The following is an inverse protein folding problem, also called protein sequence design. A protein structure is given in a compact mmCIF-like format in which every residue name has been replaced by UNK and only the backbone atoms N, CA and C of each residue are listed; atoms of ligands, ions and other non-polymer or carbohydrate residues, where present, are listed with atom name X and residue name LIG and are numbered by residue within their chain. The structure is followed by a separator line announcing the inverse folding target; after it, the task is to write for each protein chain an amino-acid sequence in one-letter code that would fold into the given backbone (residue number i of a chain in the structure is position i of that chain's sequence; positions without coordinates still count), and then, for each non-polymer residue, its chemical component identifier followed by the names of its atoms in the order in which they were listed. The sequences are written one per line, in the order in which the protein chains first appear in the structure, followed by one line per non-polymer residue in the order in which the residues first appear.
data_IF_457609015558
#
_entry.id   IF_457609015558
#
_cell.length_a   1.000
_cell.length_b   1.000
_cell.length_c   1.000
_cell.angle_alpha   90.00
_cell.angle_beta   90.00
_cell.angle_gamma   90.00
#
_symmetry.space_group_name_H-M   'P 1'
#
loop_
_entity.id
_entity.type
_entity.pdbx_description
1 polymer ?
#
# COMPACT_ATOMS: atom_id res chain seq x y z
N UNK A 1 0.96 -7.41 15.78
CA UNK A 1 0.19 -6.87 14.52
C UNK A 1 -0.56 -8.35 14.06
N UNK A 2 -1.92 -8.58 14.49
CA UNK A 2 -2.89 -9.31 14.23
C UNK A 2 -2.95 -9.83 12.67
N UNK A 3 -2.78 -11.10 11.89
CA UNK A 3 -3.12 -11.76 10.95
C UNK A 3 -4.62 -11.16 10.82
N UNK A 4 -5.02 -10.72 9.54
CA UNK A 4 -6.93 -10.56 9.64
C UNK A 4 -6.56 -11.23 7.77
N UNK A 5 -7.95 -11.52 8.03
CA UNK A 5 -8.52 -11.64 6.48
C UNK A 5 -10.05 -11.26 6.12
N UNK A 6 -10.13 -10.74 4.89
CA UNK A 6 -11.05 -9.96 4.61
C UNK A 6 -11.37 -10.11 3.04
N UNK A 7 -12.74 -9.98 2.43
CA UNK A 7 -12.98 -9.81 1.18
C UNK A 7 -12.20 -8.31 0.35
N UNK A 8 -12.23 -8.30 -0.45
CA UNK A 8 -12.07 -6.99 -1.52
C UNK A 8 -13.25 -6.17 -0.88
N UNK A 9 -14.47 -6.17 -0.90
CA UNK A 9 -15.40 -5.56 -1.05
C UNK A 9 -15.79 -5.04 0.45
N UNK A 10 -15.25 -5.99 1.73
CA UNK A 10 -15.35 -5.66 3.09
C UNK A 10 -14.13 -4.54 3.21
N UNK A 11 -13.03 -4.90 2.59
CA UNK A 11 -11.66 -3.69 2.66
C UNK A 11 -12.04 -1.81 2.17
N UNK A 12 -12.84 -2.50 1.06
CA UNK A 12 -13.44 -0.84 0.31
C UNK A 12 -14.24 -0.58 1.27
N UNK A 13 -15.56 -1.31 1.24
CA UNK A 13 -16.31 -0.60 2.42
C UNK A 13 -15.72 -0.19 4.31
N UNK A 14 -14.73 -0.88 4.29
CA UNK A 14 -13.91 -0.14 5.62
C UNK A 14 -12.98 1.05 5.23
N UNK A 15 -12.63 1.58 4.16
CA UNK A 15 -11.52 1.89 3.38
C UNK A 15 -12.71 3.53 3.48
N UNK A 16 -14.06 3.03 2.82
CA UNK A 16 -15.03 4.41 2.88
C UNK A 16 -15.78 4.75 3.83
N UNK A 17 -15.82 4.33 4.89
CA UNK A 17 -16.56 4.61 5.92
C UNK A 17 -15.01 4.84 6.47
N UNK A 18 -14.16 4.79 6.67
CA UNK A 18 -12.89 5.68 7.03
C UNK A 18 -11.99 6.54 6.72
N UNK A 19 -12.46 6.90 5.43
CA UNK A 19 -11.74 8.00 4.65
C UNK A 19 -12.96 8.41 3.86
N UNK A 20 -13.74 8.30 3.66
CA UNK A 20 -15.23 8.89 1.88
C UNK A 20 -14.68 7.81 0.83
N UNK A 21 -15.23 8.69 0.11
CA UNK A 21 -15.63 7.51 -0.96
C UNK A 21 -14.55 7.79 -1.98
N UNK A 22 -13.28 8.82 -2.12
CA UNK A 22 -12.36 9.24 -2.61
C UNK A 22 -11.15 8.38 -2.25
N UNK A 23 -10.61 7.00 -3.53
CA UNK A 23 -9.78 6.23 -2.96
C UNK A 23 -8.48 6.59 -2.88
N UNK A 24 -8.10 8.17 -3.80
CA UNK A 24 -6.66 8.69 -3.48
C UNK A 24 -6.53 9.39 -1.99
N UNK A 25 -7.61 9.53 -1.04
CA UNK A 25 -7.77 9.72 0.35
C UNK A 25 -7.30 8.49 1.50
N UNK A 26 -7.45 7.57 0.77
CA UNK A 26 -7.35 5.96 1.68
C UNK A 26 -6.09 6.00 2.16
N UNK A 27 -5.88 6.00 2.90
CA UNK A 27 -4.75 5.55 4.30
C UNK A 27 -4.52 4.21 3.92
N UNK A 28 -3.22 3.43 3.96
CA UNK A 28 -2.67 2.13 4.65
C UNK A 28 -1.05 2.44 5.41
N UNK A 29 -1.41 1.81 6.43
CA UNK A 29 -0.27 1.86 7.30
C UNK A 29 0.88 1.22 7.06
N UNK A 30 2.01 1.35 6.86
CA UNK A 30 3.11 0.44 6.67
C UNK A 30 3.36 -0.59 7.94
N UNK A 31 3.51 -1.69 7.84
CA UNK A 31 3.61 -2.97 9.26
C UNK A 31 4.71 -2.62 9.64
N UNK A 32 6.16 -2.13 9.08
CA UNK A 32 7.19 -2.38 9.43
C UNK A 32 7.59 -1.15 9.75
N UNK A 33 7.26 0.13 8.87
CA UNK A 33 8.17 1.50 9.72
C UNK A 33 6.97 2.50 9.83
N UNK A 34 5.69 2.01 10.04
CA UNK A 34 4.48 2.96 10.43
C UNK A 34 4.05 3.91 9.80
N UNK A 35 4.68 4.32 8.54
CA UNK A 35 4.97 5.13 7.72
C UNK A 35 2.83 5.12 6.66
N UNK A 36 1.72 6.18 7.17
CA UNK A 36 0.86 6.17 6.46
C UNK A 36 0.81 6.86 4.76
N UNK A 37 0.99 5.92 3.79
CA UNK A 37 0.72 7.05 3.06
C UNK A 37 -0.58 6.57 1.90
N UNK A 38 -1.44 7.49 1.50
CA UNK A 38 -2.23 7.47 0.56
C UNK A 38 -2.63 7.05 -0.65
N UNK A 39 -3.71 6.82 -2.12
CA UNK A 39 -3.72 7.26 -2.99
C UNK A 39 -2.79 8.18 -3.62
N UNK A 40 -2.85 9.39 -3.56
CA UNK A 40 -2.32 10.75 -3.73
C UNK A 40 -0.38 10.80 -3.55
N UNK A 41 -0.32 10.14 -2.53
CA UNK A 41 1.12 10.35 -2.27
C UNK A 41 1.96 9.45 -2.91
N UNK A 42 1.27 7.96 -3.21
CA UNK A 42 2.31 7.01 -4.20
C UNK A 42 1.51 8.05 -6.18
N UNK A 43 0.46 8.45 -6.40
CA UNK A 43 0.26 9.25 -7.47
C UNK A 43 1.62 10.08 -7.80
N UNK A 44 1.82 11.24 -6.45
CA UNK A 44 2.30 12.22 -6.50
C UNK A 44 3.78 11.93 -6.51
N UNK A 45 4.27 10.56 -5.73
CA UNK A 45 5.64 9.91 -5.92
C UNK A 45 5.65 9.21 -7.64
N UNK A 46 4.62 8.62 -8.18
CA UNK A 46 4.91 8.31 -9.44
C UNK A 46 5.66 9.48 -10.13
N UNK A 47 4.61 10.39 -10.63
CA UNK A 47 5.04 11.48 -11.25
C UNK A 47 6.42 11.64 -11.64
N UNK A 48 7.49 11.63 -9.84
CA UNK A 48 8.33 11.81 -10.07
C UNK A 48 9.60 11.20 -10.03
N UNK A 49 9.13 9.94 -9.96
CA UNK A 49 10.06 8.42 -9.48
C UNK A 49 9.43 7.60 -10.71
N UNK A 50 8.94 7.70 -12.14
CA UNK A 50 7.96 6.71 -12.83
C UNK A 50 8.58 5.46 -12.47
N UNK A 51 8.16 4.79 -12.68
CA UNK A 51 8.06 3.03 -12.56
C UNK A 51 7.09 1.95 -13.92
N UNK A 52 7.62 1.53 -14.15
CA UNK A 52 7.41 0.59 -14.99
C UNK A 52 6.74 -0.93 -14.68
N UNK A 53 6.01 -1.99 -14.55
CA UNK A 53 5.69 -3.64 -14.64
C UNK A 53 7.05 -4.16 -15.59
N UNK A 54 7.59 -4.88 -14.87
CA UNK A 54 8.48 -5.73 -15.25
C UNK A 54 8.12 -6.79 -16.53
N UNK A 55 7.30 -7.12 -16.46
CA UNK A 55 6.56 -8.13 -17.23
C UNK A 55 6.01 -7.40 -18.61
N UNK A 56 5.03 -6.28 -18.40
CA UNK A 56 4.28 -5.64 -19.28
C UNK A 56 4.73 -4.44 -19.80
N UNK A 57 5.79 -4.02 -19.25
CA UNK A 57 6.82 -2.50 -19.50
C UNK A 57 5.34 -1.42 -19.13
N UNK A 58 4.25 -1.82 -18.88
CA UNK A 58 3.09 -0.50 -18.49
C UNK A 58 3.52 0.30 -17.30
N UNK A 59 2.66 1.68 -17.20
CA UNK A 59 3.48 2.64 -16.15
C UNK A 59 2.67 1.93 -15.29
N UNK A 60 3.26 1.75 -14.18
CA UNK A 60 2.65 1.18 -12.49
C UNK A 60 1.98 2.40 -12.19
N UNK A 61 0.73 2.73 -11.69
CA UNK A 61 -0.03 3.35 -11.24
C UNK A 61 -0.13 3.05 -9.58
N UNK A 62 -1.11 4.00 -8.41
CA UNK A 62 -1.35 4.12 -7.30
C UNK A 62 -1.68 2.87 -6.58
N UNK A 63 -2.81 2.16 -7.46
CA UNK A 63 -3.52 1.04 -7.48
C UNK A 63 -2.46 -0.05 -7.41
N UNK A 64 -1.62 -0.20 -7.88
CA UNK A 64 -0.71 -0.98 -7.93
C UNK A 64 0.19 -1.72 -6.93
N UNK A 65 -0.14 -0.37 -6.12
CA UNK A 65 0.75 -0.60 -4.59
C UNK A 65 0.99 -0.12 -3.66
N UNK A 66 -0.52 0.64 -3.93
CA UNK A 66 -1.07 0.85 -2.20
C UNK A 66 -1.90 -0.24 -1.55
N UNK A 67 -1.39 0.19 -0.64
CA UNK A 67 -1.32 -1.01 0.74
C UNK A 67 -0.83 -2.50 0.07
N UNK A 68 0.25 -2.69 -0.11
CA UNK A 68 1.02 -3.51 -0.39
C UNK A 68 2.23 -3.50 -0.75
N UNK A 69 3.34 -2.34 -0.97
CA UNK A 69 4.06 -1.29 -0.92
C UNK A 69 4.58 -0.40 0.11
N UNK A 70 5.18 -0.51 0.60
CA UNK A 70 5.87 1.25 1.40
C UNK A 70 6.02 1.99 0.48
N UNK A 71 5.88 2.85 0.37
CA UNK A 71 6.01 4.04 -0.60
C UNK A 71 7.69 4.32 -0.49
N UNK A 72 8.34 4.36 0.90
CA UNK A 72 9.79 4.36 0.50
C UNK A 72 10.29 3.66 -0.51
N UNK A 73 9.73 2.50 -0.99
CA UNK A 73 10.10 1.71 -2.45
C UNK A 73 10.08 2.68 -3.64
N UNK A 74 8.98 3.48 -4.14
CA UNK A 74 8.77 4.36 -4.99
C UNK A 74 9.39 5.67 -5.31
N UNK A 75 9.67 6.06 -3.38
CA UNK A 75 10.69 6.97 -3.11
C UNK A 75 12.25 6.90 -3.56
N UNK A 76 12.69 5.80 -3.22
CA UNK A 76 14.00 5.22 -3.73
C UNK A 76 14.75 4.78 -2.45
N UNK A 77 14.24 4.21 -1.29
CA UNK A 77 14.38 3.33 -0.39
C UNK A 77 15.30 2.41 -0.37
N UNK A 78 15.58 1.73 -2.02
CA UNK A 78 16.03 0.29 -2.10
C UNK A 78 17.31 1.08 -2.89
N UNK A 79 17.90 2.46 -2.64
CA UNK A 79 19.46 2.99 -2.24
C UNK A 79 19.94 3.01 -0.89
N UNK A 80 21.32 2.19 -1.17
CA UNK A 80 21.43 2.29 0.28
C UNK A 80 21.58 4.06 1.12
N UNK A 81 21.72 5.06 0.20
CA UNK A 81 21.48 6.82 0.71
C UNK A 81 20.56 6.99 1.11
N UNK A 82 19.52 6.28 0.80
CA UNK A 82 18.04 7.16 0.99
C UNK A 82 17.79 7.57 2.52
N UNK A 83 17.10 8.68 2.62
CA UNK A 83 16.77 9.20 4.09
C UNK A 83 15.24 9.97 4.23
N UNK A 84 14.37 9.46 3.31
CA UNK A 84 13.90 10.33 2.83
C UNK A 84 12.22 9.33 4.09
N UNK A 85 10.86 9.45 3.86
CA UNK A 85 9.95 8.81 4.36
C UNK A 85 9.46 7.51 3.86
N UNK A 86 9.35 6.77 4.82
CA UNK A 86 8.75 5.10 4.37
C UNK A 86 10.23 4.26 4.39
N UNK A 87 10.12 2.76 4.10
CA UNK A 87 11.19 1.40 3.98
C UNK A 87 11.13 1.24 3.17
N UNK A 88 11.73 -0.21 2.63
CA UNK A 88 11.86 -1.18 1.67
C UNK A 88 10.49 -2.15 1.68
N UNK A 89 10.18 -2.14 2.69
CA UNK A 89 9.27 -3.51 3.13
C UNK A 89 7.58 -3.25 1.88
N UNK A 90 7.60 -4.31 1.57
CA UNK A 90 6.61 -5.23 0.57
C UNK A 90 5.51 -6.16 0.99
N UNK A 91 4.73 -6.48 0.84
CA UNK A 91 3.49 -7.35 1.80
C UNK A 91 3.67 -8.71 0.97
N UNK A 92 4.33 -8.79 -0.19
CA UNK A 92 4.57 -9.89 -1.17
C UNK A 92 6.28 -10.69 -0.92
N UNK A 93 6.16 -12.15 -1.38
CA UNK A 93 7.27 -12.57 -1.83
C UNK A 93 7.97 -12.89 -0.01
N UNK A 94 8.97 -13.47 0.48
CA UNK A 94 9.15 -14.47 1.44
C UNK A 94 8.55 -14.17 2.77
N UNK A 95 8.29 -12.55 3.32
CA UNK A 95 7.26 -11.79 4.53
C UNK A 95 6.25 -11.67 3.81
N UNK A 96 5.36 -11.91 4.40
CA UNK A 96 3.60 -11.80 3.71
C UNK A 96 3.56 -10.41 4.54
N UNK A 97 2.13 -9.42 4.20
CA UNK A 97 2.03 -8.87 5.25
C UNK A 97 0.84 -8.87 5.69
N UNK A 98 0.70 -8.77 6.74
CA UNK A 98 -0.07 -8.73 7.86
C UNK A 98 -1.57 -9.09 7.11
N UNK A 99 -2.59 -8.69 6.92
CA UNK A 99 -4.16 -8.48 6.00
C UNK A 99 -3.65 -9.39 5.14
N UNK A 100 -4.77 -10.67 4.70
CA UNK A 100 -4.98 -10.84 3.68
C UNK A 100 -6.17 -10.71 2.62
N UNK A 101 -6.47 -10.37 1.82
CA UNK A 101 -7.41 -9.86 1.12
C UNK A 101 -8.26 -10.80 -0.12
N UNK A 102 -9.05 -11.16 0.00
CA UNK A 102 -9.60 -12.56 -1.06
C UNK A 102 -10.58 -11.69 -1.62
N UNK A 103 -9.88 -11.92 -3.10
CA UNK A 103 -10.30 -11.25 -4.15
C UNK A 103 -11.59 -11.97 -4.93
N UNK A 104 -12.24 -10.79 -5.98
CA UNK A 104 -13.59 -11.46 -6.74
C UNK A 104 -13.07 -13.07 -7.25
N UNK A 105 -12.08 -13.19 -7.87
CA UNK A 105 -12.19 -14.43 -8.53
C UNK A 105 -11.47 -15.84 -7.14
N UNK A 106 -11.34 -15.37 -6.14
CA UNK A 106 -11.15 -16.11 -5.32
C UNK A 106 -9.26 -16.61 -5.08
N UNK A 107 -8.75 -15.82 -5.83
CA UNK A 107 -7.39 -15.45 -5.30
C UNK A 107 -7.26 -14.75 -4.08
N UNK A 108 -5.83 -15.06 -3.03
CA UNK A 108 -5.71 -13.76 -2.01
C UNK A 108 -4.67 -13.42 -2.56
N UNK A 109 -4.38 -11.90 -1.73
CA UNK A 109 -3.03 -11.14 -1.78
C UNK A 109 -2.99 -10.50 -0.39
N UNK A 110 -1.66 -10.16 -0.48
CA UNK A 110 -1.31 -9.86 1.07
C UNK A 110 -1.13 -8.68 0.88
N UNK A 111 -1.58 -8.07 2.20
CA UNK A 111 -1.43 -6.25 2.20
C UNK A 111 -1.27 -5.84 3.79
N UNK A 112 -1.66 -4.00 3.55
CA UNK A 112 -1.37 -3.48 4.66
C UNK A 112 -2.57 -2.93 5.43
N UNK A 113 -2.81 -3.18 6.78
CA UNK A 113 -3.69 -3.25 7.13
C UNK A 113 -4.02 -1.19 6.95
N UNK A 114 -5.46 -0.97 6.40
CA UNK A 114 -6.08 0.57 6.76
C UNK A 114 -5.43 1.49 7.78
N UNK A 115 -5.14 2.85 7.67
CA UNK A 115 -4.32 3.63 8.42
C UNK A 115 -5.44 4.12 9.50
N UNK A 116 -5.06 4.35 10.85
CA UNK A 116 -6.17 4.50 12.02
C UNK A 116 -7.19 6.09 11.37
N UNK A 117 -8.32 5.86 11.82
CA UNK A 117 -9.07 6.92 11.67
C UNK A 117 -8.73 8.16 12.10
N UNK A 118 -8.11 8.25 13.21
CA UNK A 118 -7.70 9.58 14.24
C UNK A 118 -6.01 9.12 13.57
N UNK A 119 -5.29 9.82 13.33
CA UNK A 119 -3.79 9.83 13.31
C UNK A 119 -3.09 9.51 14.64
N UNK A 120 -3.45 7.99 15.06
CA UNK A 120 -3.23 8.31 16.52
C UNK A 120 -1.82 7.59 16.36
N UNK A 121 -1.01 8.40 16.87
CA UNK A 121 0.88 8.35 16.96
C UNK A 121 1.34 7.45 17.63
#
# INVERSE_FOLDING_TARGET
MDHRKLTQAELVNEARERFGDDPMAWGFQCPSCKDIATGQDFHEALEKHPRTHARTNESVIASDLLGQECIGRTLGALAKSYTGRGCTWAAYGLLPGPWEIVLPDGRSVHGFPLAPKDGAS
#
